data_IF_774462780459
#
_entry.id   IF_774462780459
#
_cell.length_a   1.000
_cell.length_b   1.000
_cell.length_c   1.000
_cell.angle_alpha   90.00
_cell.angle_beta   90.00
_cell.angle_gamma   90.00
#
_symmetry.space_group_name_H-M   'P 1'
#
loop_
_entity.id
_entity.type
_entity.pdbx_description
1 polymer ?
#
# COMPACT_ATOMS: atom_id res chain seq x y z
N UNK A 1 39.80 31.53 22.68
CA UNK A 1 39.11 30.70 22.79
C UNK A 1 37.56 31.35 23.24
N UNK A 2 36.95 31.48 21.54
CA UNK A 2 35.56 32.04 21.82
C UNK A 2 34.57 30.99 22.11
N UNK A 3 33.46 30.95 22.97
CA UNK A 3 32.84 30.06 22.37
C UNK A 3 31.76 30.63 21.87
N UNK A 4 31.27 29.82 19.73
CA UNK A 4 30.38 29.84 19.09
C UNK A 4 29.53 29.56 19.66
N UNK A 5 28.75 29.36 20.80
CA UNK A 5 27.55 28.88 21.18
C UNK A 5 26.34 29.71 20.38
N UNK A 6 25.96 29.29 19.25
CA UNK A 6 25.07 30.15 17.85
C UNK A 6 23.86 29.65 18.38
N UNK A 7 23.35 30.37 19.25
CA UNK A 7 21.68 30.85 19.79
C UNK A 7 20.47 30.26 19.01
N UNK A 8 20.15 28.77 18.35
CA UNK A 8 19.71 28.48 17.49
C UNK A 8 17.80 28.15 17.61
N UNK A 9 17.87 28.55 18.81
CA UNK A 9 16.47 29.31 19.80
C UNK A 9 15.40 29.50 18.96
N UNK A 10 16.15 30.70 18.99
CA UNK A 10 15.38 32.16 18.65
C UNK A 10 14.50 32.71 17.48
N UNK A 11 15.01 31.56 16.58
CA UNK A 11 14.18 31.76 15.23
C UNK A 11 12.68 31.42 15.20
N UNK A 12 11.91 30.20 15.75
CA UNK A 12 10.67 29.72 15.74
C UNK A 12 9.86 30.19 16.74
N UNK A 13 8.94 31.36 16.53
CA UNK A 13 8.02 31.67 17.81
C UNK A 13 7.11 30.43 18.03
N UNK A 14 5.96 30.33 18.97
CA UNK A 14 4.70 29.45 18.56
C UNK A 14 4.08 29.12 18.02
N UNK A 15 4.00 30.54 17.22
CA UNK A 15 3.11 30.81 15.96
C UNK A 15 3.25 30.09 14.56
N UNK A 16 5.25 29.45 14.88
CA UNK A 16 5.25 28.86 13.81
C UNK A 16 4.69 27.07 14.26
N UNK A 17 5.36 26.95 15.64
CA UNK A 17 4.52 25.62 15.93
C UNK A 17 3.39 25.34 15.78
N UNK A 18 2.71 25.89 15.96
CA UNK A 18 0.73 25.65 15.64
C UNK A 18 0.39 25.74 14.27
N UNK A 19 0.98 26.55 13.80
CA UNK A 19 0.70 26.66 11.95
C UNK A 19 1.33 25.13 11.37
N UNK A 20 2.71 24.60 11.66
CA UNK A 20 3.26 23.61 11.07
C UNK A 20 1.96 22.43 12.19
N UNK A 21 1.43 22.52 13.09
CA UNK A 21 0.97 21.05 13.68
C UNK A 21 -0.30 21.07 12.89
N UNK A 22 -0.66 22.46 12.42
CA UNK A 22 -1.82 22.25 11.82
C UNK A 22 -1.80 22.00 10.03
N UNK A 23 -0.64 21.58 9.52
CA UNK A 23 -0.45 21.60 8.02
C UNK A 23 -0.38 20.04 8.36
N UNK A 24 0.48 19.34 9.06
CA UNK A 24 0.64 17.95 9.38
C UNK A 24 -1.16 17.24 10.08
N UNK A 25 -1.43 17.63 10.84
CA UNK A 25 -2.65 17.00 10.74
C UNK A 25 -3.96 16.91 9.87
N UNK A 26 -4.21 18.35 8.63
CA UNK A 26 -4.73 18.25 7.71
C UNK A 26 -4.27 17.66 6.39
N UNK A 27 -3.08 17.09 6.63
CA UNK A 27 -2.14 16.19 5.27
C UNK A 27 -2.81 14.83 5.99
N UNK A 28 -2.64 14.50 7.35
CA UNK A 28 -3.16 13.41 7.45
C UNK A 28 -4.42 13.18 7.60
N UNK A 29 -5.38 14.21 7.56
CA UNK A 29 -6.70 13.75 7.71
C UNK A 29 -7.32 13.89 6.38
N UNK A 30 -6.62 14.23 5.11
CA UNK A 30 -6.75 14.16 3.98
C UNK A 30 -6.46 13.09 3.15
N UNK A 31 -5.34 12.65 3.32
CA UNK A 31 -4.82 11.27 2.68
C UNK A 31 -5.37 10.11 3.37
N UNK A 32 -6.22 10.21 4.58
CA UNK A 32 -6.69 9.22 5.18
C UNK A 32 -8.22 9.06 4.75
N UNK A 33 -8.36 10.26 4.65
CA UNK A 33 -9.88 10.22 3.87
C UNK A 33 -9.73 9.52 2.32
N UNK A 34 -9.04 10.11 1.47
CA UNK A 34 -9.08 9.06 0.36
C UNK A 34 -8.61 7.64 0.20
N UNK A 35 -8.03 7.67 1.14
CA UNK A 35 -7.58 5.74 1.57
C UNK A 35 -9.13 4.86 2.31
N UNK A 36 -9.75 5.82 2.70
CA UNK A 36 -11.11 5.12 3.00
C UNK A 36 -11.87 5.00 1.65
N UNK A 37 -11.94 6.14 0.89
CA UNK A 37 -12.48 5.87 -0.55
C UNK A 37 -12.21 4.88 -1.91
N UNK A 38 -10.72 4.67 -1.45
CA UNK A 38 -10.23 3.06 -2.00
C UNK A 38 -10.18 1.94 -1.73
N UNK A 39 -10.23 1.86 0.03
CA UNK A 39 -10.68 0.62 0.35
C UNK A 39 -12.29 0.30 0.10
N UNK A 40 -13.31 1.74 0.67
CA UNK A 40 -14.73 1.11 0.11
C UNK A 40 -14.75 0.28 -1.45
N UNK A 41 -13.79 1.05 -2.61
CA UNK A 41 -13.95 0.52 -3.94
C UNK A 41 -12.99 -0.54 -3.93
N UNK A 42 -12.10 -0.90 -2.90
CA UNK A 42 -11.37 -2.07 -3.26
C UNK A 42 -12.21 -3.52 -2.85
N UNK A 43 -13.18 -2.84 -1.40
CA UNK A 43 -14.20 -4.29 -0.95
C UNK A 43 -15.56 -4.22 -1.73
N UNK A 44 -15.47 -3.20 -2.77
CA UNK A 44 -16.47 -3.82 -3.53
C UNK A 44 -15.80 -4.69 -4.69
N UNK A 45 -15.28 -4.56 -5.10
CA UNK A 45 -14.39 -5.23 -6.04
C UNK A 45 -14.17 -6.91 -5.46
N UNK A 46 -13.74 -6.89 -4.54
CA UNK A 46 -13.28 -8.28 -3.98
C UNK A 46 -15.11 -8.95 -3.37
N UNK A 47 -16.22 -8.32 -3.20
CA UNK A 47 -17.45 -8.80 -3.64
C UNK A 47 -17.80 -9.03 -5.10
N UNK A 48 -17.01 -8.40 -5.35
CA UNK A 48 -17.54 -8.97 -7.20
C UNK A 48 -16.99 -10.21 -8.03
N UNK A 49 -15.75 -10.64 -7.11
CA UNK A 49 -15.05 -11.39 -7.66
C UNK A 49 -15.52 -13.03 -8.01
N UNK A 50 -16.67 -13.41 -6.95
CA UNK A 50 -17.77 -14.64 -7.39
C UNK A 50 -18.76 -14.69 -8.40
N UNK A 51 -18.52 -13.16 -8.92
CA UNK A 51 -19.51 -12.95 -10.34
C UNK A 51 -18.88 -12.87 -11.73
N UNK A 52 -17.26 -13.17 -11.89
CA UNK A 52 -16.45 -12.86 -12.71
C UNK A 52 -15.77 -14.24 -12.40
N UNK A 53 -15.12 -14.99 -11.55
CA UNK A 53 -14.84 -16.31 -11.44
C UNK A 53 -15.62 -16.91 -10.34
N UNK A 54 -16.88 -17.96 -10.99
CA UNK A 54 -17.70 -18.08 -10.12
C UNK A 54 -17.10 -19.95 -10.16
N UNK A 55 -18.23 -20.81 -9.16
CA UNK A 55 -17.86 -21.81 -8.62
C UNK A 55 -17.71 -22.83 -9.75
N UNK A 56 -17.72 -23.29 -11.10
CA UNK A 56 -17.91 -23.62 -12.19
C UNK A 56 -16.50 -23.07 -12.57
N UNK A 57 -16.00 -22.37 -12.87
CA UNK A 57 -14.33 -21.75 -13.18
C UNK A 57 -13.37 -22.52 -12.30
N UNK A 58 -13.91 -22.12 -11.03
CA UNK A 58 -13.45 -23.00 -9.74
C UNK A 58 -12.91 -24.54 -9.90
N UNK A 59 -14.33 -25.30 -10.48
CA UNK A 59 -14.22 -26.81 -11.12
C UNK A 59 -13.26 -26.74 -12.28
N UNK A 60 -13.23 -26.07 -12.61
CA UNK A 60 -12.79 -26.26 -14.50
C UNK A 60 -11.51 -25.92 -14.00
N UNK A 61 -10.65 -24.72 -13.63
CA UNK A 61 -9.77 -24.47 -13.76
C UNK A 61 -8.67 -24.54 -12.30
N UNK A 62 -7.79 -25.48 -12.25
CA UNK A 62 -6.73 -25.41 -11.96
C UNK A 62 -5.29 -24.46 -11.86
N UNK A 63 -4.46 -24.19 -10.64
CA UNK A 63 -3.26 -23.83 -10.55
C UNK A 63 -2.34 -24.93 -9.98
N UNK A 64 -1.47 -24.52 -10.82
CA UNK A 64 0.00 -25.98 -9.78
C UNK A 64 0.82 -24.96 -8.70
N UNK A 65 1.14 -26.01 -7.82
CA UNK A 65 1.83 -25.33 -6.90
C UNK A 65 3.18 -24.59 -6.61
N UNK A 66 3.54 -24.89 -8.50
CA UNK A 66 4.75 -23.67 -8.55
C UNK A 66 4.03 -22.44 -8.70
N UNK A 67 2.76 -22.29 -9.14
CA UNK A 67 2.58 -21.38 -9.22
C UNK A 67 2.33 -19.91 -7.91
N UNK A 68 1.68 -21.03 -6.95
CA UNK A 68 1.53 -20.88 -5.47
C UNK A 68 3.04 -20.31 -4.85
N UNK A 69 3.77 -21.08 -4.92
CA UNK A 69 5.44 -20.77 -4.66
C UNK A 69 5.77 -19.63 -5.09
N UNK A 70 6.09 -18.83 -6.88
CA UNK A 70 6.05 -18.31 -7.05
C UNK A 70 5.95 -16.87 -6.66
N UNK A 71 4.62 -16.91 -6.72
CA UNK A 71 3.16 -15.57 -5.92
C UNK A 71 3.97 -15.36 -4.84
N UNK A 72 3.67 -16.34 -3.84
CA UNK A 72 4.55 -16.40 -2.54
C UNK A 72 5.82 -15.64 -2.60
N UNK A 73 6.62 -15.73 -3.43
CA UNK A 73 8.37 -15.51 -3.20
C UNK A 73 8.27 -14.24 -4.11
N UNK A 74 7.43 -13.34 -4.72
CA UNK A 74 6.97 -12.30 -5.25
C UNK A 74 6.65 -11.16 -3.86
N UNK A 75 5.86 -11.37 -2.84
CA UNK A 75 5.22 -10.89 -2.23
C UNK A 75 6.59 -10.93 -0.94
N UNK A 76 7.07 -11.65 -0.73
CA UNK A 76 8.19 -12.25 0.08
C UNK A 76 9.44 -11.23 -0.28
N UNK A 77 9.52 -10.92 -1.29
CA UNK A 77 11.12 -10.07 -2.02
C UNK A 77 11.95 -11.06 -2.34
N UNK A 78 11.84 -12.53 -2.31
CA UNK A 78 13.06 -13.31 -2.36
C UNK A 78 12.92 -14.17 -3.78
N UNK A 79 13.75 -14.88 -4.15
CA UNK A 79 13.69 -15.48 -5.07
C UNK A 79 12.87 -17.01 -5.14
N UNK A 80 12.14 -17.46 -5.54
CA UNK A 80 11.42 -18.98 -5.71
C UNK A 80 12.82 -19.68 -5.59
N UNK A 81 13.76 -19.82 -6.17
CA UNK A 81 14.61 -20.67 -6.56
C UNK A 81 14.35 -21.38 -8.07
N UNK A 82 15.40 -23.09 -8.31
CA UNK A 82 14.63 -23.21 -9.26
C UNK A 82 13.99 -24.34 -9.33
N UNK A 83 12.92 -24.61 -10.26
CA UNK A 83 12.01 -25.14 -10.48
C UNK A 83 11.84 -26.55 -9.96
N UNK A 84 11.17 -27.17 -9.70
CA UNK A 84 10.95 -28.89 -9.22
C UNK A 84 9.87 -29.83 -9.76
N UNK A 85 9.90 -31.15 -9.93
CA UNK A 85 8.75 -31.92 -10.42
C UNK A 85 7.47 -31.82 -9.39
N UNK A 86 7.80 -31.39 -7.79
CA UNK A 86 7.14 -31.01 -7.28
C UNK A 86 5.77 -29.76 -7.58
N UNK A 87 5.95 -29.11 -8.05
CA UNK A 87 5.69 -27.65 -8.42
C UNK A 87 4.76 -28.03 -9.37
N UNK A 88 4.64 -29.14 -10.42
CA UNK A 88 3.72 -29.39 -11.17
C UNK A 88 2.51 -29.98 -11.03
N UNK A 89 2.66 -30.47 -9.58
CA UNK A 89 0.62 -30.66 -8.80
C UNK A 89 0.01 -29.68 -8.85
N UNK A 90 -1.34 -29.89 -8.69
CA UNK A 90 -2.22 -28.90 -8.66
C UNK A 90 -2.31 -28.40 -7.04
N UNK A 91 -2.32 -27.13 -7.24
CA UNK A 91 -2.13 -26.52 -5.81
C UNK A 91 -4.07 -26.89 -5.33
N UNK A 92 -3.86 -26.78 -3.86
CA UNK A 92 -5.33 -26.77 -3.08
C UNK A 92 -6.19 -25.13 -2.75
N UNK A 93 -5.37 -23.88 -3.79
CA UNK A 93 -5.77 -22.84 -3.95
C UNK A 93 -6.82 -22.91 -4.61
N UNK A 94 -8.05 -22.57 -4.93
CA UNK A 94 -9.13 -22.00 -6.13
C UNK A 94 -9.13 -20.37 -6.48
N UNK A 95 -9.03 -21.03 -8.23
CA UNK A 95 -8.88 -19.59 -8.95
C UNK A 95 -9.88 -18.42 -8.24
N UNK A 96 -10.91 -18.55 -7.74
CA UNK A 96 -11.67 -17.23 -6.59
C UNK A 96 -10.66 -16.76 -5.83
N UNK A 97 -10.39 -17.82 -4.76
CA UNK A 97 -9.16 -17.58 -3.98
C UNK A 97 -8.24 -16.42 -4.44
N UNK A 98 -7.42 -16.64 -5.53
CA UNK A 98 -6.55 -15.99 -6.46
C UNK A 98 -6.73 -14.69 -6.53
N UNK A 99 -7.89 -14.19 -7.11
CA UNK A 99 -8.96 -13.17 -7.95
C UNK A 99 -9.29 -12.27 -6.75
N UNK A 100 -9.52 -13.22 -5.34
CA UNK A 100 -9.75 -12.22 -3.54
C UNK A 100 -8.51 -11.46 -3.83
N UNK A 101 -7.43 -12.38 -3.22
CA UNK A 101 -6.40 -11.86 -2.52
C UNK A 101 -5.56 -11.01 -3.57
N UNK A 102 -5.14 -11.01 -5.27
CA UNK A 102 -5.19 -10.23 -5.94
C UNK A 102 -5.83 -8.87 -5.84
N UNK A 103 -6.99 -9.10 -5.99
CA UNK A 103 -7.78 -7.55 -5.91
C UNK A 103 -7.93 -6.96 -4.46
N UNK A 104 -7.59 -7.77 -3.63
CA UNK A 104 -7.06 -7.11 -1.93
C UNK A 104 -5.64 -6.26 -2.03
N UNK A 105 -5.18 -6.98 -3.01
CA UNK A 105 -3.26 -6.66 -2.74
C UNK A 105 -3.31 -5.33 -3.50
N UNK A 106 -4.16 -5.31 -4.89
CA UNK A 106 -4.50 -4.06 -5.45
C UNK A 106 -5.01 -2.94 -4.77
N UNK A 107 -6.49 -3.19 -4.25
CA UNK A 107 -6.75 -2.35 -3.08
C UNK A 107 -5.65 -1.78 -2.14
N UNK A 108 -4.41 -2.94 -1.52
CA UNK A 108 -3.93 -1.74 -0.53
C UNK A 108 -2.38 -1.40 -1.45
N UNK A 109 -2.35 -1.75 -2.56
CA UNK A 109 -1.42 -0.48 -3.36
C UNK A 109 -2.02 0.43 -3.46
N UNK A 110 -3.61 0.74 -3.80
CA UNK A 110 -3.76 1.88 -4.15
C UNK A 110 -4.25 3.14 -2.85
N UNK A 111 -4.42 2.38 -1.31
CA UNK A 111 -4.35 2.88 -0.23
C UNK A 111 -2.69 3.45 0.09
N UNK A 112 -1.43 2.77 -0.54
CA UNK A 112 -0.45 3.37 0.02
C UNK A 112 -0.19 4.16 -1.04
N UNK A 113 -0.58 4.36 -2.49
CA UNK A 113 -1.00 5.43 -3.84
C UNK A 113 -1.05 6.74 -3.29
N UNK A 114 -2.04 6.89 -2.12
CA UNK A 114 -2.83 8.02 -1.80
C UNK A 114 -2.28 8.59 -0.10
N UNK A 115 -1.20 7.63 0.61
CA UNK A 115 -0.64 8.22 1.45
C UNK A 115 0.52 8.63 0.87
N UNK A 116 1.48 8.17 -0.21
CA UNK A 116 2.73 8.40 -1.19
C UNK A 116 2.07 9.94 -1.36
N UNK A 117 0.98 10.19 -1.81
CA UNK A 117 0.46 11.37 -2.92
C UNK A 117 0.54 12.46 -1.47
N UNK A 118 -0.01 11.77 -0.55
CA UNK A 118 -0.28 13.04 0.29
C UNK A 118 1.11 13.76 1.44
N UNK A 119 1.84 12.45 1.83
CA UNK A 119 2.69 12.67 2.13
C UNK A 119 3.73 13.77 1.18
N UNK A 120 3.78 13.66 -0.33
CA UNK A 120 4.51 14.68 -1.22
C UNK A 120 3.82 15.69 -1.36
N UNK A 121 2.52 15.82 -1.07
CA UNK A 121 2.02 17.27 -1.05
C UNK A 121 2.83 18.08 -0.19
N UNK A 122 2.59 17.35 1.42
CA UNK A 122 2.61 18.12 2.33
C UNK A 122 4.76 18.40 2.61
N UNK A 123 5.50 17.34 1.69
CA UNK A 123 7.03 18.00 1.70
C UNK A 123 7.18 18.92 0.56
N UNK A 124 6.35 19.17 -0.23
CA UNK A 124 6.49 20.48 -1.56
C UNK A 124 5.91 21.34 0.23
N UNK A 125 4.72 21.75 0.56
CA UNK A 125 4.54 22.48 1.14
C UNK A 125 5.85 23.24 2.18
N UNK A 126 5.84 22.02 2.86
CA UNK A 126 7.15 22.53 3.53
C UNK A 126 8.45 23.07 2.95
N UNK A 127 8.70 22.66 1.80
CA UNK A 127 9.92 23.51 0.66
C UNK A 127 9.24 24.76 0.47
N UNK A 128 8.22 25.18 -0.02
CA UNK A 128 7.50 26.51 0.07
C UNK A 128 7.74 27.52 1.24
N UNK A 129 7.66 27.13 2.35
CA UNK A 129 7.90 27.46 4.01
C UNK A 129 9.37 27.96 4.24
N UNK A 130 10.03 27.50 3.70
CA UNK A 130 11.78 27.47 3.18
C UNK A 130 12.31 28.59 2.97
N UNK A 131 11.83 29.21 1.26
CA UNK A 131 11.91 30.28 0.77
C UNK A 131 11.33 31.46 0.89
#
# INVERSE_FOLDING_TARGET
MSPLTGNFSALFTGKFWALFDKVVIQTEIQYRDRIKIVKEKGDTIIKEVPIYVNQADTNHFGVNVGFVRHYNAAFAGEPTGLATEPDRRSASISLAEIAKVNAFNAGVCWQWREQTLGLKAFYRQLQHMHQ
#
